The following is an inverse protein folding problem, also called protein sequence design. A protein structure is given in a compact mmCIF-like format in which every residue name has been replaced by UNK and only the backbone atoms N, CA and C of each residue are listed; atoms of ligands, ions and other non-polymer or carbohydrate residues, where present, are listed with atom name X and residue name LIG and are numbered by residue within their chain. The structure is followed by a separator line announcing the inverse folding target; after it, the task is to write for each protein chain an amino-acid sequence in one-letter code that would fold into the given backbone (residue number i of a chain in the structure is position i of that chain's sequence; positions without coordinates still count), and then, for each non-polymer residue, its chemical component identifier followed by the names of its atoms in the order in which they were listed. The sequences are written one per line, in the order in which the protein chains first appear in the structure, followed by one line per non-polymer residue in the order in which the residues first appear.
data_IF_287632309859
#
_entry.id   IF_287632309859
#
_cell.length_a   1.000
_cell.length_b   1.000
_cell.length_c   1.000
_cell.angle_alpha   90.00
_cell.angle_beta   90.00
_cell.angle_gamma   90.00
#
_symmetry.space_group_name_H-M   'P 1'
#
loop_
_entity.id
_entity.type
_entity.pdbx_description
1 polymer ?
#
# COMPACT_ATOMS: atom_id res chain seq x y z
N UNK A 1 10.47 -6.55 -17.62
CA UNK A 1 9.36 -6.16 -16.57
C UNK A 1 8.69 -5.16 -16.36
N UNK A 2 7.25 -4.94 -16.88
CA UNK A 2 6.64 -3.82 -17.05
C UNK A 2 6.22 -3.28 -15.35
N UNK A 3 7.08 -2.28 -15.12
CA UNK A 3 6.35 -1.92 -13.92
C UNK A 3 5.21 -1.17 -13.37
N UNK A 4 3.69 -2.39 -13.59
CA UNK A 4 3.05 -1.97 -13.05
C UNK A 4 2.91 -1.01 -12.08
N UNK A 5 2.39 0.51 -12.40
CA UNK A 5 2.52 1.74 -11.56
C UNK A 5 1.18 1.51 -10.61
N UNK A 6 1.33 0.90 -9.50
CA UNK A 6 -0.21 1.08 -8.34
C UNK A 6 -0.49 2.37 -8.12
N UNK A 7 -1.57 2.46 -8.55
CA UNK A 7 -1.90 4.07 -7.78
C UNK A 7 -2.31 3.87 -6.00
N UNK A 8 -2.81 5.06 -5.76
CA UNK A 8 -2.84 5.52 -4.52
C UNK A 8 -4.01 4.50 -3.56
N UNK A 9 -5.37 4.51 -5.26
CA UNK A 9 -6.73 3.77 -4.62
C UNK A 9 -6.29 2.01 -4.19
N UNK A 10 -5.20 1.81 -4.60
CA UNK A 10 -4.50 0.24 -4.57
C UNK A 10 -4.48 0.14 -2.63
N UNK A 11 -3.68 1.10 -2.51
CA UNK A 11 -3.15 1.18 -1.13
C UNK A 11 -4.33 1.07 0.16
N UNK A 12 -5.25 2.47 -0.61
CA UNK A 12 -6.17 2.38 0.48
C UNK A 12 -7.15 1.92 0.40
N UNK A 13 -7.54 0.58 -0.47
CA UNK A 13 -8.71 -0.88 0.13
C UNK A 13 -7.78 -2.03 0.65
N UNK A 14 -6.61 -1.68 1.17
CA UNK A 14 -6.16 -2.33 2.20
C UNK A 14 -5.96 -1.56 3.61
N UNK A 15 -5.89 -0.38 3.52
CA UNK A 15 -6.08 0.58 4.41
C UNK A 15 -6.75 0.14 5.58
N UNK A 16 -8.45 0.25 5.01
CA UNK A 16 -9.57 0.37 5.06
C UNK A 16 -10.08 -0.76 5.49
N UNK A 17 -10.09 -2.08 4.76
CA UNK A 17 -9.91 -3.34 5.49
C UNK A 17 -9.36 -3.64 6.57
N UNK A 18 -7.95 -2.88 6.71
CA UNK A 18 -7.23 -3.26 7.95
C UNK A 18 -6.65 -4.74 8.46
N UNK A 19 -7.14 -5.90 7.44
CA UNK A 19 -6.90 -7.26 7.74
C UNK A 19 -5.33 -7.54 7.47
N UNK A 20 -4.75 -6.48 6.93
CA UNK A 20 -3.16 -6.73 6.60
C UNK A 20 -1.86 -5.44 7.06
N UNK A 21 -0.99 -6.29 6.95
CA UNK A 21 0.14 -5.52 7.68
C UNK A 21 0.82 -5.09 6.99
N UNK A 22 1.92 -3.82 6.53
CA UNK A 22 2.27 -3.34 5.59
C UNK A 22 3.24 -4.07 4.86
N UNK A 23 3.51 -5.52 5.22
CA UNK A 23 4.70 -6.64 4.88
C UNK A 23 3.52 -7.39 4.16
N UNK A 24 2.34 -7.61 4.19
CA UNK A 24 1.74 -8.12 3.29
C UNK A 24 1.18 -7.21 2.15
N UNK A 25 0.63 -5.66 2.13
CA UNK A 25 0.65 -5.51 1.71
C UNK A 25 1.54 -5.16 0.81
N UNK A 26 2.72 -5.06 1.13
CA UNK A 26 3.77 -4.72 0.46
C UNK A 26 4.12 -5.84 -1.09
N UNK A 27 3.88 -7.54 -0.68
CA UNK A 27 4.14 -8.25 -1.33
C UNK A 27 2.76 -8.72 -1.88
N UNK A 28 1.22 -8.32 -1.46
CA UNK A 28 0.31 -7.89 -2.66
C UNK A 28 0.27 -7.44 -3.51
N UNK A 29 1.16 -6.14 -3.44
CA UNK A 29 0.98 -4.94 -4.27
C UNK A 29 2.38 -5.19 -5.06
N UNK A 30 3.23 -6.34 -4.62
CA UNK A 30 4.49 -6.09 -5.19
C UNK A 30 5.29 -5.02 -5.58
N UNK A 31 5.57 -4.28 -4.23
CA UNK A 31 6.02 -2.36 -3.81
C UNK A 31 6.83 -3.18 -2.60
N UNK A 32 8.00 -2.20 -2.42
CA UNK A 32 8.61 -2.04 -0.91
C UNK A 32 7.72 -1.84 0.17
N UNK A 33 7.80 -2.53 1.20
CA UNK A 33 7.10 -2.15 2.49
C UNK A 33 7.23 -0.53 2.95
N UNK A 34 8.45 0.46 2.41
CA UNK A 34 8.83 1.67 2.58
C UNK A 34 7.25 2.23 1.72
N UNK A 35 7.31 1.96 0.56
CA UNK A 35 6.28 2.82 -0.15
C UNK A 35 5.01 2.04 0.73
N UNK A 36 4.64 1.81 0.83
CA UNK A 36 3.57 1.00 2.07
C UNK A 36 3.27 2.18 2.89
N UNK A 37 4.61 2.38 4.16
CA UNK A 37 4.31 3.17 4.86
C UNK A 37 4.17 4.64 4.50
N UNK A 38 4.28 4.88 3.32
CA UNK A 38 4.70 6.61 2.81
C UNK A 38 3.31 6.38 2.91
N UNK A 39 2.42 5.67 2.29
CA UNK A 39 1.12 5.98 1.21
C UNK A 39 0.32 5.68 2.70
N UNK A 40 0.46 4.49 3.81
CA UNK A 40 -0.49 4.95 5.03
C UNK A 40 0.00 6.12 5.58
N UNK A 41 0.73 6.83 5.92
CA UNK A 41 0.91 7.98 6.68
C UNK A 41 0.35 9.17 6.08
N UNK A 42 0.23 9.18 4.49
CA UNK A 42 -0.70 10.03 3.77
C UNK A 42 -2.19 9.44 3.76
N UNK A 43 -2.69 8.75 4.02
CA UNK A 43 -3.52 7.86 4.62
C UNK A 43 -4.35 8.53 5.65
N UNK A 44 -3.76 8.68 6.20
CA UNK A 44 -4.08 8.42 8.15
C UNK A 44 -3.89 10.45 8.14
N UNK A 45 -3.15 10.98 7.43
CA UNK A 45 -3.41 12.28 7.73
C UNK A 45 -4.31 13.40 6.78
N UNK A 46 -5.28 12.45 6.32
CA UNK A 46 -6.78 12.41 5.65
C UNK A 46 -7.60 12.56 6.26
#
# INVERSE_FOLDING_TARGET
MSRIKKTYDYYVAYFKEGRLNDAQIAKELGVSRVNVGKMRRKWESL
#
